data_IF_420029591014
#
_entry.id   IF_420029591014
#
_cell.length_a   1.000
_cell.length_b   1.000
_cell.length_c   1.000
_cell.angle_alpha   90.00
_cell.angle_beta   90.00
_cell.angle_gamma   90.00
#
_symmetry.space_group_name_H-M   'P 1'
#
loop_
_entity.id
_entity.type
_entity.pdbx_description
1 polymer ?
#
# COMPACT_ATOMS: atom_id res chain seq x y z
N UNK A 1 17.94 -48.35 9.82
CA UNK A 1 18.26 -46.82 9.51
C UNK A 1 17.69 -46.41 8.27
N UNK A 2 16.56 -46.22 8.23
CA UNK A 2 16.40 -45.45 6.73
C UNK A 2 16.58 -43.90 6.78
N UNK A 3 18.02 -43.29 6.64
CA UNK A 3 18.26 -42.13 6.66
C UNK A 3 16.69 -41.32 5.38
N UNK A 4 16.42 -40.57 6.23
CA UNK A 4 15.12 -39.61 5.84
C UNK A 4 16.12 -38.70 5.00
N UNK A 5 16.59 -38.42 3.73
CA UNK A 5 16.94 -37.29 2.91
C UNK A 5 16.04 -36.18 2.93
N UNK A 6 16.17 -35.72 3.32
CA UNK A 6 15.38 -34.13 3.29
C UNK A 6 15.77 -33.79 2.25
N UNK A 7 15.11 -33.76 1.30
CA UNK A 7 15.09 -33.13 -0.30
C UNK A 7 14.82 -31.00 -0.79
N UNK A 8 15.57 -30.89 -1.06
CA UNK A 8 15.11 -29.44 -1.27
C UNK A 8 16.44 -28.77 -1.80
N UNK A 9 16.16 -27.25 -2.12
CA UNK A 9 17.57 -26.89 -2.78
C UNK A 9 18.44 -26.37 -1.31
N UNK A 10 19.82 -26.75 -1.67
CA UNK A 10 20.59 -26.55 -0.64
C UNK A 10 21.70 -25.42 -0.63
N UNK A 11 21.30 -24.68 -1.71
CA UNK A 11 22.16 -23.49 -2.03
C UNK A 11 21.73 -22.04 -1.66
N UNK A 12 22.51 -21.52 -0.63
CA UNK A 12 22.30 -20.39 0.42
C UNK A 12 21.57 -18.74 -0.59
N UNK A 13 22.52 -19.19 -1.92
CA UNK A 13 22.16 -17.96 -3.50
C UNK A 13 20.62 -18.33 -3.75
N UNK A 14 20.19 -19.48 -3.43
CA UNK A 14 18.82 -19.72 -4.08
C UNK A 14 17.44 -19.14 -3.73
N UNK A 15 16.69 -18.34 -4.22
CA UNK A 15 15.62 -18.05 -3.83
C UNK A 15 14.84 -18.78 -2.68
N UNK A 16 14.58 -20.29 -3.28
CA UNK A 16 14.50 -21.08 -2.28
C UNK A 16 14.83 -22.06 -1.37
N UNK A 17 15.96 -21.65 -1.36
CA UNK A 17 16.69 -22.36 0.07
C UNK A 17 16.48 -22.89 1.09
N UNK A 18 16.31 -24.16 1.36
CA UNK A 18 16.22 -24.95 2.36
C UNK A 18 16.76 -25.21 3.19
N UNK A 19 17.13 -24.61 4.85
CA UNK A 19 18.21 -24.98 5.51
C UNK A 19 18.29 -26.26 5.79
N UNK A 20 17.12 -26.66 6.11
CA UNK A 20 16.84 -28.20 6.52
C UNK A 20 17.02 -29.26 5.51
N UNK A 21 17.11 -28.90 4.06
CA UNK A 21 17.50 -29.78 3.16
C UNK A 21 19.08 -30.76 3.56
N UNK A 22 18.98 -31.81 3.48
CA UNK A 22 20.08 -32.66 3.41
C UNK A 22 20.97 -33.09 2.11
N UNK A 23 19.76 -33.07 0.99
CA UNK A 23 20.44 -33.47 -0.65
C UNK A 23 19.72 -32.70 -1.52
N UNK A 24 20.22 -31.74 -2.29
CA UNK A 24 19.77 -31.06 -3.20
C UNK A 24 19.35 -31.87 -4.61
N UNK A 25 17.79 -31.86 -4.77
CA UNK A 25 16.93 -32.34 -5.82
C UNK A 25 17.14 -31.35 -6.99
N UNK A 26 18.06 -30.69 -7.26
CA UNK A 26 17.94 -29.62 -8.24
C UNK A 26 17.00 -28.80 -8.71
N UNK A 27 15.92 -28.34 -7.68
CA UNK A 27 14.72 -27.63 -7.41
C UNK A 27 15.68 -25.71 -7.08
N UNK A 28 17.04 -26.04 -6.96
CA UNK A 28 17.19 -24.44 -6.70
C UNK A 28 16.94 -23.20 -8.18
N UNK A 29 16.63 -22.39 -7.90
CA UNK A 29 15.92 -21.17 -8.88
C UNK A 29 16.68 -19.46 -7.74
N UNK A 30 17.03 -19.46 -8.92
CA UNK A 30 17.82 -18.04 -9.34
C UNK A 30 17.17 -17.13 -10.25
N UNK A 31 16.19 -16.81 -10.43
CA UNK A 31 15.85 -16.20 -11.65
C UNK A 31 14.22 -15.54 -11.30
N UNK A 32 13.59 -16.63 -10.14
CA UNK A 32 12.40 -15.78 -9.40
C UNK A 32 12.35 -15.39 -7.91
N UNK A 33 13.50 -15.18 -7.69
CA UNK A 33 14.24 -14.30 -6.65
C UNK A 33 13.18 -13.26 -6.29
N UNK A 34 12.20 -12.10 -7.03
CA UNK A 34 11.38 -11.45 -7.31
C UNK A 34 10.49 -11.43 -7.56
N UNK A 35 9.85 -12.93 -7.45
CA UNK A 35 8.53 -13.24 -7.49
C UNK A 35 7.55 -12.78 -6.29
N UNK A 36 6.96 -11.70 -6.40
CA UNK A 36 5.91 -10.80 -5.57
C UNK A 36 6.55 -9.22 -5.34
N UNK A 37 7.94 -9.03 -5.92
CA UNK A 37 8.49 -7.47 -6.00
C UNK A 37 7.97 -6.96 -6.93
N UNK A 38 7.04 -5.39 -6.37
CA UNK A 38 5.97 -4.82 -7.04
C UNK A 38 6.75 -3.21 -7.63
N UNK A 39 6.40 -2.64 -8.72
CA UNK A 39 6.90 -1.09 -8.92
C UNK A 39 5.86 -0.47 -8.14
N UNK A 40 5.37 0.40 -7.65
CA UNK A 40 4.30 1.18 -7.20
C UNK A 40 4.74 3.26 -7.94
N UNK A 41 4.10 3.33 -9.12
CA UNK A 41 4.07 3.84 -9.73
C UNK A 41 3.61 5.02 -9.29
N UNK A 42 3.91 6.42 -8.69
CA UNK A 42 2.57 7.50 -8.76
C UNK A 42 3.35 8.64 -9.53
N UNK A 43 1.95 8.91 -10.00
CA UNK A 43 2.24 9.85 -11.22
C UNK A 43 1.62 10.97 -10.02
N UNK A 44 2.42 12.06 -10.02
CA UNK A 44 2.07 13.19 -8.89
C UNK A 44 2.53 14.52 -9.65
N UNK A 45 0.79 14.91 -9.40
CA UNK A 45 0.97 16.96 -10.12
C UNK A 45 1.28 17.73 -8.75
N UNK A 46 1.31 19.45 -9.53
CA UNK A 46 2.02 20.03 -8.69
C UNK A 46 1.11 20.48 -8.02
N UNK A 47 0.78 20.78 -6.88
CA UNK A 47 -0.17 20.76 -5.55
C UNK A 47 -0.21 19.49 -4.33
N UNK A 48 -1.43 19.29 -4.40
CA UNK A 48 -1.74 18.06 -3.12
C UNK A 48 -1.70 16.92 -4.08
N UNK A 49 -1.75 15.76 -4.11
CA UNK A 49 -1.70 14.32 -4.46
C UNK A 49 -2.01 13.34 -3.21
N UNK A 50 -3.55 12.89 -2.71
CA UNK A 50 -3.54 11.59 -2.06
C UNK A 50 -2.89 10.37 -2.68
N UNK A 51 -1.67 9.92 -1.67
CA UNK A 51 -1.15 8.78 -1.97
C UNK A 51 -1.48 7.77 -1.15
N UNK A 52 -1.09 6.31 -2.05
CA UNK A 52 -0.86 5.42 -0.70
C UNK A 52 0.55 4.43 -1.33
N UNK A 53 1.23 3.90 -0.14
CA UNK A 53 2.50 2.57 -0.82
C UNK A 53 1.92 1.56 -0.45
N UNK A 54 1.30 0.43 -1.54
CA UNK A 54 0.97 -0.99 -1.72
C UNK A 54 2.31 -1.65 -1.80
N UNK A 55 3.47 -1.41 -1.21
CA UNK A 55 4.46 -1.89 -1.38
C UNK A 55 5.34 -2.23 0.09
N UNK A 56 5.79 -3.30 0.42
CA UNK A 56 6.63 -3.45 1.64
C UNK A 56 8.10 -3.48 1.21
N UNK A 57 9.04 -2.28 1.92
CA UNK A 57 9.41 -2.05 1.13
C UNK A 57 11.29 -2.37 2.12
N UNK A 58 11.15 -2.68 3.13
CA UNK A 58 11.98 -3.18 4.38
C UNK A 58 12.31 -1.81 5.13
N UNK A 59 12.14 -0.92 4.15
CA UNK A 59 12.61 1.11 4.87
C UNK A 59 11.22 1.73 4.47
N UNK A 60 10.69 2.05 5.07
CA UNK A 60 9.31 2.61 5.21
C UNK A 60 9.69 4.44 5.31
N UNK A 61 11.17 4.38 6.08
CA UNK A 61 10.98 5.70 6.52
C UNK A 61 10.87 7.14 5.08
N UNK A 62 10.49 8.31 5.49
CA UNK A 62 10.40 9.13 4.68
C UNK A 62 11.42 9.64 3.55
N UNK A 63 13.08 9.56 4.07
CA UNK A 63 13.82 9.56 3.24
C UNK A 63 13.92 8.71 2.32
N UNK A 64 13.74 7.83 2.47
CA UNK A 64 13.89 6.14 1.85
C UNK A 64 13.01 6.25 0.89
N UNK A 65 11.63 6.48 0.92
CA UNK A 65 10.59 6.77 -0.10
C UNK A 65 10.34 7.69 -0.96
N UNK A 66 10.32 8.71 -0.29
CA UNK A 66 10.14 9.88 -1.04
C UNK A 66 11.72 10.83 -1.20
N UNK A 67 12.46 10.23 -0.38
CA UNK A 67 14.02 11.34 -1.01
C UNK A 67 14.10 11.46 -2.75
N UNK A 68 14.19 10.67 -3.69
CA UNK A 68 13.97 11.26 -4.50
C UNK A 68 12.85 11.83 -5.39
N UNK A 69 12.38 12.34 -4.31
CA UNK A 69 11.51 13.55 -5.09
C UNK A 69 12.39 14.66 -4.80
N UNK A 70 12.94 14.77 -3.75
CA UNK A 70 13.91 16.13 -3.33
C UNK A 70 13.28 17.09 -3.16
N UNK A 71 13.99 18.29 -3.50
CA UNK A 71 13.39 19.75 -3.87
C UNK A 71 11.54 20.57 -4.83
N UNK A 72 11.54 18.89 -5.13
CA UNK A 72 10.23 19.13 -5.86
C UNK A 72 8.79 18.78 -5.16
N UNK A 73 8.94 18.15 -3.80
CA UNK A 73 8.24 18.13 -2.67
C UNK A 73 8.39 18.63 -1.60
N UNK A 74 7.29 19.14 -0.80
CA UNK A 74 7.04 20.39 -0.34
C UNK A 74 6.62 19.75 1.59
N UNK A 75 5.70 19.05 1.50
CA UNK A 75 4.90 18.90 2.56
C UNK A 75 4.39 17.34 2.68
N UNK A 76 4.36 16.70 3.79
CA UNK A 76 3.58 15.46 3.59
C UNK A 76 2.79 15.59 5.13
N UNK A 77 1.70 15.10 5.24
CA UNK A 77 0.60 14.59 6.27
C UNK A 77 0.01 13.40 6.33
N UNK A 78 -0.01 12.74 7.31
CA UNK A 78 -0.78 11.48 7.87
C UNK A 78 -2.26 12.01 8.26
N UNK A 79 -2.90 11.00 8.60
CA UNK A 79 -4.57 11.54 9.39
C UNK A 79 -4.00 11.51 10.79
N UNK A 80 -2.96 10.70 11.28
CA UNK A 80 -3.08 10.22 13.22
C UNK A 80 -1.56 11.09 13.47
N UNK A 81 -0.70 10.37 12.49
CA UNK A 81 0.32 10.31 12.85
C UNK A 81 1.57 11.82 12.21
N UNK A 82 1.17 13.16 12.33
CA UNK A 82 1.13 14.22 11.93
C UNK A 82 1.48 14.33 10.53
N UNK A 83 2.74 15.45 10.60
CA UNK A 83 2.86 15.71 9.84
C UNK A 83 4.63 15.81 9.45
N UNK A 84 5.28 16.05 7.98
CA UNK A 84 6.67 16.57 8.12
C UNK A 84 6.77 17.32 6.27
N UNK A 85 7.56 18.58 6.40
CA UNK A 85 8.39 18.94 5.98
C UNK A 85 8.75 18.70 5.08
N UNK A 86 9.78 19.08 3.50
CA UNK A 86 10.55 18.68 2.84
C UNK A 86 11.79 20.61 2.94
N UNK A 87 13.24 20.07 3.58
CA UNK A 87 14.05 21.19 3.63
C UNK A 87 15.10 20.85 2.50
N UNK A 88 15.78 21.62 1.91
CA UNK A 88 16.93 21.62 0.59
C UNK A 88 18.27 21.11 1.46
N UNK A 89 18.22 21.75 2.90
CA UNK A 89 19.38 21.26 3.36
C UNK A 89 20.01 19.84 4.07
N UNK A 90 18.45 19.43 4.90
CA UNK A 90 18.56 18.40 5.24
C UNK A 90 17.36 17.14 4.78
N UNK A 91 16.54 17.65 4.46
CA UNK A 91 15.44 16.95 3.69
C UNK A 91 14.42 16.86 4.47
N UNK A 92 13.67 15.83 4.60
CA UNK A 92 12.77 15.54 5.14
C UNK A 92 12.44 15.69 7.44
N UNK A 93 11.90 16.69 7.34
CA UNK A 93 11.42 16.71 8.40
C UNK A 93 10.19 17.16 9.48
N UNK A 94 9.83 16.82 10.68
CA UNK A 94 8.83 16.43 11.53
C UNK A 94 7.84 15.32 12.10
N UNK A 95 6.91 15.42 12.83
CA UNK A 95 6.45 14.26 13.49
C UNK A 95 6.53 13.28 12.78
N UNK A 96 6.23 12.76 11.21
CA UNK A 96 5.32 12.18 10.32
C UNK A 96 7.28 11.36 10.24
N UNK A 97 7.34 10.34 10.65
CA UNK A 97 9.06 10.11 10.03
C UNK A 97 8.78 8.07 9.03
N UNK A 98 7.55 7.95 8.96
CA UNK A 98 7.54 6.27 8.40
C UNK A 98 6.18 6.58 7.75
N UNK A 99 6.01 6.25 6.70
CA UNK A 99 4.48 5.71 6.02
C UNK A 99 4.70 4.28 6.42
N UNK A 100 3.12 3.99 6.36
CA UNK A 100 2.65 2.81 6.71
C UNK A 100 1.66 2.07 5.29
N UNK A 101 1.74 1.36 5.03
CA UNK A 101 0.95 0.76 3.53
C UNK A 101 -0.75 0.91 3.76
N UNK A 102 -1.42 0.48 5.26
CA UNK A 102 -2.79 0.91 5.65
C UNK A 102 -2.86 1.92 5.18
N UNK A 103 -2.75 2.79 5.06
CA UNK A 103 -2.74 4.61 5.41
C UNK A 103 -2.29 5.57 3.85
N UNK A 104 -3.82 6.21 3.90
CA UNK A 104 -3.40 7.49 2.86
C UNK A 104 -2.41 8.79 3.13
N UNK A 105 -1.95 9.46 2.23
CA UNK A 105 -0.89 10.40 2.78
C UNK A 105 -1.88 11.33 1.41
N UNK A 106 -1.01 12.83 2.28
CA UNK A 106 -1.36 13.93 1.60
C UNK A 106 -0.17 14.48 1.28
N UNK A 107 0.60 14.24 0.14
CA UNK A 107 1.46 14.67 -0.32
C UNK A 107 1.43 16.11 -1.29
N UNK A 108 1.97 17.31 -0.97
CA UNK A 108 2.10 18.82 -1.05
C UNK A 108 3.53 18.59 -2.32
N UNK A 109 3.45 18.65 -3.59
CA UNK A 109 4.39 18.94 -4.53
C UNK A 109 4.35 20.06 -4.95
N UNK A 110 5.66 20.65 -5.11
CA UNK A 110 6.76 22.62 -6.06
C UNK A 110 5.96 21.90 -7.60
N UNK A 111 6.20 20.96 -7.90
CA UNK A 111 6.13 20.63 -9.76
C UNK A 111 5.80 18.87 -9.73
N UNK A 112 5.62 19.16 -11.07
CA UNK A 112 4.98 17.08 -11.61
C UNK A 112 6.04 16.69 -11.56
N UNK A 113 6.00 14.89 -11.20
CA UNK A 113 7.23 14.22 -10.94
C UNK A 113 6.28 12.99 -11.06
N UNK A 114 7.01 11.98 -11.37
CA UNK A 114 7.06 10.33 -11.38
C UNK A 114 7.99 9.78 -10.14
N UNK A 115 6.73 8.86 -9.08
CA UNK A 115 7.82 8.06 -8.23
C UNK A 115 7.32 7.18 -8.30
N UNK A 116 8.48 6.02 -8.55
CA UNK A 116 8.80 4.61 -8.40
C UNK A 116 8.99 4.00 -7.14
N UNK A 117 8.29 3.25 -6.22
CA UNK A 117 8.60 2.86 -5.25
C UNK A 117 8.50 1.07 -5.48
N UNK A 118 10.07 0.61 -5.18
CA UNK A 118 10.05 -0.74 -5.28
C UNK A 118 9.80 -1.47 -3.90
N UNK A 119 8.96 -2.87 -4.21
CA UNK A 119 9.16 -3.59 -2.92
C UNK A 119 8.27 -4.80 -3.30
N UNK A 120 7.90 -5.95 -1.75
CA UNK A 120 7.12 -6.88 -2.16
C UNK A 120 5.74 -6.55 -2.26
N UNK A 121 4.79 -7.31 -2.93
CA UNK A 121 3.67 -7.04 -2.68
C UNK A 121 2.88 -7.44 -0.96
N UNK A 122 2.34 -6.46 -0.99
CA UNK A 122 1.41 -6.94 -0.04
C UNK A 122 0.46 -7.90 0.27
N UNK A 123 0.30 -8.80 1.00
CA UNK A 123 -0.43 -9.98 1.38
C UNK A 123 -2.07 -9.16 1.95
N UNK A 124 -2.79 -8.64 0.83
CA UNK A 124 -4.06 -7.84 1.46
C UNK A 124 -4.94 -8.98 2.57
N UNK A 125 -4.59 -10.15 2.45
CA UNK A 125 -5.26 -10.50 3.33
C UNK A 125 -5.33 -11.16 5.04
N UNK A 126 -3.69 -11.11 5.09
CA UNK A 126 -2.76 -10.49 6.46
C UNK A 126 -2.76 -9.21 6.91
N UNK A 127 -3.38 -8.31 6.13
CA UNK A 127 -3.14 -7.04 6.23
C UNK A 127 -4.22 -6.06 6.32
N UNK A 128 -5.28 -6.21 7.53
CA UNK A 128 -6.41 -5.46 7.89
C UNK A 128 -6.04 -4.18 8.16
N UNK A 129 -7.12 -3.21 7.75
CA UNK A 129 -6.58 -1.80 8.25
C UNK A 129 -7.89 -1.77 9.02
N UNK A 130 -7.43 -1.56 9.91
CA UNK A 130 -8.47 -0.97 11.24
C UNK A 130 -9.69 0.39 11.12
N UNK A 131 -10.37 0.32 11.26
CA UNK A 131 -11.23 1.39 10.55
C UNK A 131 -12.22 2.06 12.00
N UNK A 132 -12.22 3.39 12.27
CA UNK A 132 -13.00 4.06 13.52
C UNK A 132 -13.92 4.56 13.02
N UNK A 133 -15.06 4.67 13.71
CA UNK A 133 -16.43 5.49 13.23
C UNK A 133 -15.64 7.16 12.62
N UNK A 134 -16.37 7.37 12.01
CA UNK A 134 -16.32 8.40 11.20
C UNK A 134 -15.20 8.32 9.78
N UNK A 135 -14.55 9.64 9.76
CA UNK A 135 -13.30 9.62 8.76
C UNK A 135 -12.06 8.94 8.93
N UNK A 136 -11.84 7.56 7.55
CA UNK A 136 -10.60 7.02 7.82
C UNK A 136 -9.59 7.03 6.35
N UNK A 137 -8.51 7.51 6.47
CA UNK A 137 -7.47 7.96 5.91
C UNK A 137 -6.65 6.57 5.10
N UNK A 138 -7.81 5.66 4.19
CA UNK A 138 -7.29 4.36 3.98
C UNK A 138 -6.24 4.16 2.76
N UNK A 139 -5.25 3.63 3.00
CA UNK A 139 -4.70 3.03 1.22
C UNK A 139 -5.03 2.12 0.93
N UNK A 140 -4.67 1.98 -0.31
CA UNK A 140 -5.31 0.94 -1.38
C UNK A 140 -4.20 -0.29 -1.68
N UNK A 141 -4.58 -1.22 -1.37
CA UNK A 141 -3.16 -2.46 -0.49
C UNK A 141 -3.21 -3.48 -1.88
N UNK A 142 -4.45 -3.55 -2.88
CA UNK A 142 -3.91 -4.44 -4.26
C UNK A 142 -3.07 -3.84 -5.58
N UNK A 143 -2.29 -4.86 -5.59
CA UNK A 143 -1.58 -4.30 -6.83
C UNK A 143 -2.44 -4.02 -8.19
N UNK A 144 -4.06 -4.50 -8.23
CA UNK A 144 -4.58 -4.17 -9.51
C UNK A 144 -5.80 -3.26 -8.97
N UNK A 145 -6.50 -2.52 -9.87
CA UNK A 145 -7.73 -1.80 -9.58
C UNK A 145 -8.71 -2.92 -9.74
N UNK A 146 -9.66 -2.52 -8.70
CA UNK A 146 -10.89 -3.35 -8.60
C UNK A 146 -12.21 -2.42 -8.39
N UNK A 147 -13.51 -3.03 -8.61
CA UNK A 147 -15.02 -2.30 -8.38
C UNK A 147 -14.75 -2.13 -7.00
N UNK A 148 -15.19 -0.84 -6.41
CA UNK A 148 -15.50 -0.19 -4.64
C UNK A 148 -16.49 -1.62 -4.07
N UNK A 149 -17.63 -2.16 -4.90
CA UNK A 149 -17.90 -3.27 -4.52
C UNK A 149 -17.49 -4.22 -3.96
N UNK A 150 -16.73 -4.91 -4.81
CA UNK A 150 -15.91 -6.16 -4.28
C UNK A 150 -14.61 -5.81 -3.60
N UNK A 151 -13.99 -4.44 -3.55
CA UNK A 151 -12.51 -3.97 -2.99
C UNK A 151 -13.38 -3.51 -1.61
N UNK A 152 -14.55 -3.14 -1.14
CA UNK A 152 -15.10 -3.38 0.00
C UNK A 152 -16.00 -4.19 0.85
N UNK A 153 -16.19 -5.08 0.74
CA UNK A 153 -17.08 -6.09 0.43
C UNK A 153 -17.23 -6.31 2.17
N UNK A 154 -15.84 -6.57 2.47
CA UNK A 154 -15.38 -6.97 4.16
C UNK A 154 -16.52 -5.98 5.06
N UNK A 155 -16.50 -4.71 4.49
CA UNK A 155 -16.68 -3.65 5.84
C UNK A 155 -18.39 -3.75 5.48
N UNK A 156 -19.09 -4.25 4.16
CA UNK A 156 -20.62 -4.12 3.82
C UNK A 156 -21.18 -2.33 4.33
N UNK A 157 -22.34 -2.72 5.43
CA UNK A 157 -22.86 -1.34 5.26
C UNK A 157 -22.77 -0.60 6.63
N UNK A 158 -21.28 -1.06 7.37
CA UNK A 158 -20.49 -0.43 8.09
C UNK A 158 -19.86 0.98 7.50
N UNK A 159 -19.82 0.97 5.91
CA UNK A 159 -19.03 2.13 5.03
C UNK A 159 -20.22 2.96 4.99
N UNK A 160 -20.33 4.03 4.97
CA UNK A 160 -21.61 4.74 4.54
C UNK A 160 -21.13 5.95 3.37
N UNK A 161 -19.86 6.02 3.08
CA UNK A 161 -19.37 7.34 1.58
C UNK A 161 -18.06 7.02 1.88
N UNK A 162 -17.75 6.74 0.54
CA UNK A 162 -15.79 6.73 0.28
C UNK A 162 -15.42 8.14 -0.78
N UNK A 163 -14.64 8.65 -0.91
CA UNK A 163 -14.46 9.65 -1.80
C UNK A 163 -12.61 9.70 -2.33
N UNK A 164 -12.25 9.81 -3.30
CA UNK A 164 -11.14 10.12 -4.07
C UNK A 164 -10.90 11.41 -4.39
N UNK A 165 -9.37 11.71 -4.72
CA UNK A 165 -8.97 13.17 -5.12
C UNK A 165 -9.42 13.31 -6.55
N UNK A 166 -9.61 12.52 -7.65
CA UNK A 166 -9.85 12.88 -8.60
C UNK A 166 -11.37 11.86 -9.39
N UNK A 167 -11.18 10.99 -8.75
CA UNK A 167 -12.88 9.91 -9.52
C UNK A 167 -13.86 10.38 -8.48
N UNK A 168 -14.20 11.33 -8.15
CA UNK A 168 -15.16 11.68 -7.11
C UNK A 168 -15.54 10.72 -6.03
N UNK A 169 -16.76 10.43 -5.85
CA UNK A 169 -17.44 10.06 -5.11
C UNK A 169 -18.47 8.88 -4.93
N UNK A 170 -18.62 8.35 -3.72
CA UNK A 170 -20.28 7.53 -3.88
C UNK A 170 -20.62 7.15 -2.56
N UNK A 171 -21.50 6.98 -2.38
CA UNK A 171 -22.22 6.90 -0.94
C UNK A 171 -22.94 5.14 -1.07
N UNK A 172 -22.75 4.53 -0.27
CA UNK A 172 -23.21 3.49 0.56
C UNK A 172 -24.78 3.29 0.65
N UNK A 173 -25.75 2.48 -0.50
CA UNK A 173 -27.19 2.44 0.28
C UNK A 173 -27.93 1.20 0.43
N UNK A 174 -28.21 0.48 1.53
CA UNK A 174 -28.82 -0.75 1.76
C UNK A 174 -29.42 -1.44 1.04
N UNK A 175 -30.32 -1.14 -0.04
CA UNK A 175 -31.37 -1.77 -0.66
C UNK A 175 -30.22 -1.69 -2.24
N UNK A 176 -28.83 -1.08 -2.21
CA UNK A 176 -28.37 -0.74 -3.49
C UNK A 176 -26.90 -1.19 -3.80
N UNK A 177 -26.28 -0.92 -2.51
CA UNK A 177 -24.76 -0.60 -2.17
C UNK A 177 -24.20 0.42 -2.89
N UNK A 178 -23.16 0.43 -3.01
CA UNK A 178 -22.53 1.55 -3.46
C UNK A 178 -22.67 2.83 -4.66
N UNK A 179 -23.23 3.62 -4.38
CA UNK A 179 -23.99 4.61 -5.75
C UNK A 179 -23.26 5.99 -6.23
N UNK A 180 -22.53 6.17 -7.10
CA UNK A 180 -21.79 7.41 -7.38
C UNK A 180 -21.14 7.64 -8.42
N UNK A 181 -20.18 8.19 -8.44
CA UNK A 181 -18.94 8.55 -9.35
C UNK A 181 -17.87 7.77 -9.57
N UNK A 182 -17.55 7.85 -8.25
CA UNK A 182 -16.42 6.34 -8.12
C UNK A 182 -16.67 5.08 -7.65
N UNK A 183 -16.27 4.30 -9.09
CA UNK A 183 -16.61 2.87 -8.65
C UNK A 183 -15.15 1.91 -8.90
N UNK A 184 -14.32 2.42 -9.05
CA UNK A 184 -12.74 1.73 -9.18
C UNK A 184 -12.10 2.35 -7.93
N UNK A 185 -11.07 1.63 -7.46
CA UNK A 185 -9.79 1.96 -6.67
C UNK A 185 -8.91 1.43 -7.07
N UNK A 186 -7.49 2.09 -7.15
CA UNK A 186 -6.49 1.45 -8.31
C UNK A 186 -4.79 1.71 -7.06
N UNK A 187 -4.52 1.11 -7.48
CA UNK A 187 -2.99 1.04 -6.44
C UNK A 187 -2.28 2.66 -6.84
N UNK A 188 -1.18 2.73 -5.69
CA UNK A 188 -0.91 4.23 -5.33
C UNK A 188 -1.95 5.39 -5.38
N UNK A 189 -3.26 4.95 -5.36
CA UNK A 189 -3.89 6.28 -4.74
C UNK A 189 -4.61 6.12 -3.10
N UNK A 190 -4.58 7.10 -2.51
CA UNK A 190 -5.83 7.22 -1.05
C UNK A 190 -6.75 7.59 -1.52
N UNK A 191 -7.57 7.24 -0.97
CA UNK A 191 -9.00 7.14 0.00
C UNK A 191 -9.56 7.75 1.48
N UNK A 192 -10.60 8.53 1.54
CA UNK A 192 -11.24 8.71 2.64
C UNK A 192 -12.13 7.86 2.80
N UNK A 193 -12.83 7.38 3.49
CA UNK A 193 -13.66 6.23 3.91
C UNK A 193 -14.44 6.59 5.13
N UNK A 194 -15.88 6.85 5.28
CA UNK A 194 -16.84 7.28 6.06
C UNK A 194 -17.58 5.97 6.18
N UNK A 195 -17.29 5.72 7.71
CA UNK A 195 -17.80 4.58 8.84
C UNK A 195 -18.88 5.38 9.86
N UNK A 196 -19.88 4.09 9.69
CA UNK A 196 -21.04 4.49 10.73
C UNK A 196 -20.47 3.84 12.24
N UNK A 197 -19.23 3.17 12.14
CA UNK A 197 -18.81 2.89 13.59
C UNK A 197 -17.51 1.60 12.89
N UNK A 198 -17.03 1.30 14.62
CA UNK A 198 -15.57 0.72 14.06
C UNK A 198 -15.97 -0.36 13.56
N UNK A 199 -14.62 -0.67 12.71
CA UNK A 199 -14.83 -1.77 11.74
C UNK A 199 -13.31 -2.65 11.12
N UNK A 200 -13.08 -3.06 10.56
CA UNK A 200 -11.88 -3.93 9.88
C UNK A 200 -12.35 -4.13 7.84
N UNK A 201 -11.47 -3.04 7.22
CA UNK A 201 -11.42 -3.60 5.96
C UNK A 201 -9.92 -4.70 5.69
N UNK A 202 -10.84 -5.74 5.10
CA UNK A 202 -9.57 -6.75 4.48
C UNK A 202 -9.90 -6.83 3.08
N UNK A 203 -8.87 -6.25 1.83
CA UNK A 203 -9.21 -6.29 0.94
C UNK A 203 -9.24 -7.70 0.49
N UNK A 204 -10.11 -7.94 -1.04
CA UNK A 204 -9.80 -9.43 -1.25
C UNK A 204 -8.95 -10.01 -1.97
N UNK A 205 -8.14 -11.09 -1.82
CA UNK A 205 -6.92 -11.46 -2.64
C UNK A 205 -7.64 -12.06 -4.15
N UNK A 206 -7.06 -11.40 -4.98
CA UNK A 206 -7.27 -10.96 -6.31
C UNK A 206 -7.20 -13.05 -7.02
#
# INVERSE_FOLDING_TARGET
NYDIQNLGCTDPESCNYNPDATVDDGSCEFTSCDEGEVDVVLSLATGWNWISINAVTGNDSLPSLLGPLGAGAEYITSQYDGFSNYYDDYGWYGSLEELDVEAMYMLQMKQDDNLVVTGMAVDVASTPISLFEGWNWIGYLPQIHDTLHHALSSVGDGATYITSQYDGFSTYYDDWGWYGSLNLLYPGRGYMLQMAGDGELVYPSG
#
